data_IF_766797535738
#
_entry.id   IF_766797535738
#
_cell.length_a   1.000
_cell.length_b   1.000
_cell.length_c   1.000
_cell.angle_alpha   90.00
_cell.angle_beta   90.00
_cell.angle_gamma   90.00
#
_symmetry.space_group_name_H-M   'P 1'
#
loop_
_entity.id
_entity.type
_entity.pdbx_description
1 polymer ?
#
# COMPACT_ATOMS: atom_id res chain seq x y z
N UNK A 1 11.17 18.30 11.99
CA UNK A 1 11.97 17.27 10.63
C UNK A 1 11.52 16.29 9.84
N UNK A 2 10.41 15.99 10.67
CA UNK A 2 9.71 14.64 9.56
C UNK A 2 9.20 15.24 8.56
N UNK A 3 8.41 16.55 8.79
CA UNK A 3 7.50 16.68 7.78
C UNK A 3 8.42 17.81 6.66
N UNK A 4 9.33 18.35 7.03
CA UNK A 4 10.30 18.61 6.29
C UNK A 4 11.01 17.78 5.14
N UNK A 5 11.03 16.52 5.96
CA UNK A 5 11.66 15.49 5.27
C UNK A 5 10.67 14.67 4.20
N UNK A 6 9.47 14.56 4.02
CA UNK A 6 8.01 13.88 3.80
C UNK A 6 8.23 15.01 2.65
N UNK A 7 8.34 16.20 2.81
CA UNK A 7 8.17 17.35 1.79
C UNK A 7 9.01 17.02 0.44
N UNK A 8 10.21 17.11 1.02
CA UNK A 8 11.38 16.91 0.10
C UNK A 8 11.13 15.46 -0.53
N UNK A 9 11.22 14.87 0.08
CA UNK A 9 10.77 13.22 -0.48
C UNK A 9 9.58 13.24 -1.56
N UNK A 10 8.44 13.51 -1.79
CA UNK A 10 7.24 14.09 -2.00
C UNK A 10 7.62 14.62 -3.59
N UNK A 11 8.50 16.19 -3.12
CA UNK A 11 9.07 16.57 -4.36
C UNK A 11 9.90 15.90 -5.06
N UNK A 12 11.21 15.06 -4.59
CA UNK A 12 11.66 14.70 -5.63
C UNK A 12 11.38 13.52 -6.06
N UNK A 13 10.05 12.29 -5.27
CA UNK A 13 9.41 11.53 -6.10
C UNK A 13 8.15 11.68 -7.34
N UNK A 14 7.76 13.16 -6.84
CA UNK A 14 6.82 13.93 -8.18
C UNK A 14 7.81 14.43 -9.61
N UNK A 15 9.36 14.59 -9.21
CA UNK A 15 10.40 14.45 -10.95
C UNK A 15 10.34 13.49 -11.09
N UNK A 16 10.53 12.79 -10.03
CA UNK A 16 11.12 11.50 -10.73
C UNK A 16 9.98 10.93 -11.72
N UNK A 17 8.60 10.46 -10.92
CA UNK A 17 7.68 10.36 -11.92
C UNK A 17 7.79 11.18 -13.46
N UNK A 18 7.79 12.35 -12.77
CA UNK A 18 7.90 13.27 -14.36
C UNK A 18 8.94 13.12 -15.38
N UNK A 19 10.32 12.34 -14.74
CA UNK A 19 11.29 11.86 -15.55
C UNK A 19 10.76 10.21 -16.27
N UNK A 20 10.91 9.95 -15.40
CA UNK A 20 9.72 8.35 -15.60
C UNK A 20 9.17 8.54 -16.64
N UNK A 21 8.29 8.80 -16.80
CA UNK A 21 6.72 9.15 -17.68
C UNK A 21 7.49 9.60 -19.03
N UNK A 22 8.40 10.59 -18.95
CA UNK A 22 8.94 11.27 -20.17
C UNK A 22 9.57 10.18 -21.24
N UNK A 23 10.16 9.53 -20.70
CA UNK A 23 10.82 8.51 -21.71
C UNK A 23 10.00 7.03 -21.92
N UNK A 24 9.90 7.20 -23.30
CA UNK A 24 9.20 6.14 -23.97
C UNK A 24 9.19 4.37 -23.49
N UNK A 25 10.72 4.21 -23.23
CA UNK A 25 10.37 3.02 -22.99
C UNK A 25 9.89 2.48 -21.79
N UNK A 26 9.47 3.45 -20.73
CA UNK A 26 7.86 3.13 -19.52
C UNK A 26 7.15 2.83 -19.54
N UNK A 27 6.71 3.84 -20.60
CA UNK A 27 5.22 4.01 -21.13
C UNK A 27 5.05 3.27 -22.12
N UNK A 28 5.63 2.07 -22.83
CA UNK A 28 5.69 1.29 -23.86
C UNK A 28 5.32 0.11 -23.01
N UNK A 29 6.43 -0.44 -22.05
CA UNK A 29 6.52 -1.78 -21.43
C UNK A 29 6.35 -2.02 -20.40
N UNK A 30 5.42 -3.50 -19.97
CA UNK A 30 4.95 -3.83 -18.72
C UNK A 30 5.99 -3.56 -17.28
N UNK A 31 7.10 -4.52 -17.71
CA UNK A 31 8.26 -4.26 -16.78
C UNK A 31 7.94 -5.12 -15.53
N UNK A 32 7.46 -6.40 -15.68
CA UNK A 32 6.74 -6.93 -14.73
C UNK A 32 7.50 -7.82 -13.83
N UNK A 33 8.80 -8.15 -14.28
CA UNK A 33 9.79 -8.87 -13.40
C UNK A 33 10.34 -7.42 -12.20
N UNK A 34 10.50 -6.39 -13.17
CA UNK A 34 10.68 -5.03 -12.25
C UNK A 34 9.99 -4.71 -11.24
N UNK A 35 8.76 -4.88 -11.56
CA UNK A 35 7.62 -4.56 -10.79
C UNK A 35 7.94 -5.74 -9.64
N UNK A 36 7.31 -7.19 -9.79
CA UNK A 36 7.80 -8.44 -8.61
C UNK A 36 9.19 -7.99 -7.83
N UNK A 37 10.09 -7.60 -8.20
CA UNK A 37 11.79 -6.98 -7.55
C UNK A 37 11.12 -6.00 -7.03
N UNK A 38 11.10 -5.05 -7.29
CA UNK A 38 10.43 -3.81 -6.13
C UNK A 38 9.68 -4.38 -5.49
N UNK A 39 8.42 -5.14 -5.75
CA UNK A 39 7.00 -5.41 -4.73
C UNK A 39 8.28 -5.89 -3.50
N UNK A 40 9.00 -7.07 -3.49
CA UNK A 40 9.67 -8.16 -3.00
C UNK A 40 10.49 -7.09 -2.09
N UNK A 41 11.12 -6.58 -2.53
CA UNK A 41 12.79 -5.69 -1.71
C UNK A 41 11.93 -4.71 -0.99
N UNK A 42 11.31 -3.89 -1.52
CA UNK A 42 11.52 -2.10 -1.12
C UNK A 42 9.30 -2.39 -0.83
N UNK A 43 8.63 -2.93 -1.24
CA UNK A 43 7.35 -2.95 -0.93
C UNK A 43 6.65 -3.54 0.03
N UNK A 44 7.39 -4.94 0.87
CA UNK A 44 7.01 -5.83 1.77
C UNK A 44 7.71 -5.22 2.81
N UNK A 45 8.79 -4.37 2.86
CA UNK A 45 9.33 -3.83 4.11
C UNK A 45 8.90 -3.01 4.85
N UNK A 46 7.65 -2.79 4.54
CA UNK A 46 6.48 -1.62 4.88
C UNK A 46 5.89 -2.39 6.30
N UNK A 47 5.25 -3.63 6.19
CA UNK A 47 5.52 -4.79 7.36
C UNK A 47 6.30 -5.24 7.91
N UNK A 48 7.59 -4.74 7.50
CA UNK A 48 8.74 -5.83 8.16
C UNK A 48 8.86 -5.90 9.83
N UNK A 49 8.15 -4.30 10.46
CA UNK A 49 8.27 -4.69 11.51
C UNK A 49 7.24 -5.36 12.88
N UNK A 50 6.56 -5.53 11.88
CA UNK A 50 5.35 -6.46 12.53
C UNK A 50 5.79 -7.46 13.76
N UNK A 51 6.94 -7.78 13.65
CA UNK A 51 7.05 -9.23 14.76
C UNK A 51 6.90 -7.86 15.96
N UNK A 52 7.93 -6.86 16.05
CA UNK A 52 8.04 -5.85 17.08
C UNK A 52 6.49 -5.24 17.70
N UNK A 53 5.53 -4.99 16.81
CA UNK A 53 4.73 -4.45 17.08
C UNK A 53 3.68 -5.92 17.66
N UNK A 54 3.55 -6.73 17.50
CA UNK A 54 2.92 -8.39 17.93
C UNK A 54 3.53 -8.73 18.97
N UNK A 55 5.50 -8.12 18.99
CA UNK A 55 5.73 -8.66 20.99
C UNK A 55 5.29 -7.31 21.64
N UNK A 56 4.87 -6.34 21.50
CA UNK A 56 4.13 -5.35 21.84
C UNK A 56 2.94 -5.60 22.42
N UNK A 57 1.90 -6.01 21.74
CA UNK A 57 0.69 -6.53 21.22
C UNK A 57 0.27 -8.12 22.10
N UNK A 58 1.27 -8.68 22.42
CA UNK A 58 1.26 -10.39 23.60
C UNK A 58 1.99 -9.53 24.54
N UNK A 59 2.84 -8.63 25.05
CA UNK A 59 3.35 -8.49 26.32
C UNK A 59 1.73 -7.47 27.61
N UNK A 60 0.53 -6.73 25.93
CA UNK A 60 -0.52 -6.29 27.01
C UNK A 60 -1.25 -7.03 27.04
N UNK A 61 -1.42 -8.52 26.73
CA UNK A 61 -1.89 -9.60 27.07
C UNK A 61 -1.09 -10.84 28.05
N UNK A 62 -0.02 -10.08 28.13
CA UNK A 62 0.81 -10.47 29.60
C UNK A 62 0.97 -12.42 28.62
N UNK A 63 1.33 -12.42 27.32
CA UNK A 63 1.76 -13.37 26.96
C UNK A 63 3.55 -13.39 26.48
N UNK A 64 3.95 -14.22 26.76
CA UNK A 64 5.90 -14.36 26.19
C UNK A 64 5.93 -14.68 25.00
N UNK A 65 5.15 -15.73 24.54
CA UNK A 65 6.09 -16.72 23.47
C UNK A 65 5.22 -16.17 22.25
N UNK A 66 6.41 -15.70 21.41
CA UNK A 66 6.06 -15.46 20.08
C UNK A 66 5.52 -16.25 19.07
N UNK A 67 5.54 -17.26 19.15
CA UNK A 67 4.95 -18.77 18.64
C UNK A 67 3.30 -17.94 18.29
N UNK A 68 3.26 -17.66 19.18
CA UNK A 68 1.64 -17.26 19.28
C UNK A 68 0.85 -16.51 18.56
N UNK A 69 2.11 -15.09 18.01
CA UNK A 69 2.15 -14.51 17.21
C UNK A 69 1.98 -14.70 15.87
N UNK A 70 3.35 -15.39 15.31
CA UNK A 70 3.59 -16.14 14.01
C UNK A 70 2.36 -17.02 13.83
N UNK A 71 2.13 -17.68 14.63
CA UNK A 71 0.39 -18.75 14.03
C UNK A 71 -0.10 -18.04 14.01
N UNK A 72 -0.89 -16.81 15.15
CA UNK A 72 -1.79 -16.08 14.11
C UNK A 72 -1.84 -15.53 13.07
N UNK A 73 -0.46 -14.67 12.99
CA UNK A 73 -0.52 -13.98 11.57
C UNK A 73 -0.34 -15.12 10.28
N UNK A 74 -0.36 -16.17 10.30
CA UNK A 74 -0.11 -17.11 9.51
C UNK A 74 -1.03 -17.66 9.19
N UNK A 75 -1.94 -18.11 10.53
CA UNK A 75 -3.52 -18.29 10.33
C UNK A 75 -4.33 -17.40 9.67
N UNK A 76 -4.00 -15.88 9.96
CA UNK A 76 -5.37 -15.04 8.99
C UNK A 76 -4.56 -14.65 7.64
N UNK A 77 -3.16 -14.75 7.40
CA UNK A 77 -2.71 -14.91 6.10
C UNK A 77 -3.30 -15.81 5.34
N UNK A 78 -3.25 -17.06 5.33
CA UNK A 78 -4.11 -18.36 4.82
C UNK A 78 -5.18 -18.13 5.33
N UNK A 79 -6.37 -17.70 5.97
CA UNK A 79 -7.47 -17.52 5.46
C UNK A 79 -7.62 -16.69 4.57
N UNK A 80 -7.16 -15.52 4.45
CA UNK A 80 -7.16 -14.85 3.24
C UNK A 80 -7.19 -15.33 1.98
N UNK A 81 -6.34 -16.07 1.91
CA UNK A 81 -5.75 -16.76 0.36
C UNK A 81 -7.30 -18.47 0.74
N UNK A 82 -7.30 -19.13 1.30
CA UNK A 82 -8.68 -19.66 1.12
C UNK A 82 -9.90 -18.88 1.14
N UNK A 83 -9.61 -17.78 1.36
CA UNK A 83 -11.65 -17.08 1.00
C UNK A 83 -11.29 -16.70 0.03
N UNK A 84 -9.94 -15.69 -0.64
CA UNK A 84 -9.97 -15.27 -2.23
C UNK A 84 -10.06 -16.59 -3.20
N UNK A 85 -9.98 -17.76 -2.83
CA UNK A 85 -10.29 -18.98 -3.64
C UNK A 85 -11.73 -19.17 -3.65
N UNK A 86 -12.49 -18.79 -2.46
CA UNK A 86 -13.70 -19.19 -2.81
C UNK A 86 -15.05 -17.82 -2.84
N UNK A 87 -14.21 -16.69 -2.71
CA UNK A 87 -14.71 -15.38 -2.78
C UNK A 87 -14.01 -14.19 -3.70
N UNK A 88 -13.30 -14.43 -4.43
CA UNK A 88 -12.64 -13.73 -4.90
C UNK A 88 -13.05 -12.17 -5.49
N UNK A 89 -14.21 -11.67 -5.82
CA UNK A 89 -14.63 -10.72 -5.77
C UNK A 89 -15.11 -10.17 -4.42
N UNK A 90 -15.49 -10.44 -3.69
CA UNK A 90 -15.67 -10.06 -2.64
C UNK A 90 -14.87 -9.91 -1.86
N UNK A 91 -13.83 -10.20 -1.66
CA UNK A 91 -12.82 -10.29 -1.01
C UNK A 91 -11.72 -9.04 -1.36
N UNK A 92 -11.72 -8.91 -2.60
CA UNK A 92 -10.73 -7.89 -3.32
C UNK A 92 -11.84 -6.70 -2.88
N UNK A 93 -13.00 -6.57 -3.14
CA UNK A 93 -13.85 -5.35 -2.56
C UNK A 93 -13.50 -5.05 -1.56
N UNK A 94 -13.28 -5.60 -0.47
CA UNK A 94 -12.95 -5.44 1.05
C UNK A 94 -12.16 -5.29 0.77
N UNK A 95 -10.97 -5.59 0.72
CA UNK A 95 -9.48 -5.37 0.35
C UNK A 95 -9.47 -3.70 -0.18
N UNK A 96 -9.56 -3.68 -1.70
CA UNK A 96 -9.63 -2.35 -2.38
C UNK A 96 -10.94 -1.40 -1.62
N UNK A 97 -11.28 -1.20 -0.07
CA UNK A 97 -11.87 -0.39 1.09
C UNK A 97 -10.95 -0.21 1.41
N UNK A 98 -10.72 -1.46 2.55
CA UNK A 98 -9.81 -1.21 3.70
C UNK A 98 -8.45 -0.78 3.08
N UNK A 99 -7.73 -0.92 2.00
CA UNK A 99 -6.88 0.10 1.09
C UNK A 99 -6.69 1.17 1.07
N UNK A 100 -7.86 1.64 0.68
CA UNK A 100 -8.39 3.16 0.36
C UNK A 100 -7.83 3.87 1.50
N UNK A 101 -8.64 3.47 2.58
CA UNK A 101 -8.34 3.73 4.05
C UNK A 101 -6.84 3.89 4.42
N UNK A 102 -6.56 3.02 4.42
CA UNK A 102 -4.78 2.53 5.17
C UNK A 102 -3.98 3.53 4.60
N UNK A 103 -4.00 3.48 3.24
CA UNK A 103 -2.80 4.23 2.27
C UNK A 103 -3.50 6.17 2.53
N UNK A 104 -4.95 6.33 2.65
CA UNK A 104 -4.84 7.50 2.91
C UNK A 104 -4.91 8.24 4.10
N UNK A 105 -4.79 7.08 4.90
CA UNK A 105 -4.25 7.55 6.50
C UNK A 105 -2.85 7.94 6.63
N UNK A 106 -1.89 6.70 6.66
CA UNK A 106 -1.06 6.53 6.61
C UNK A 106 0.12 7.35 5.49
N UNK A 107 -0.33 7.64 4.41
CA UNK A 107 0.41 8.68 4.18
C UNK A 107 -0.17 10.11 4.68
N UNK A 108 -1.27 10.21 5.52
CA UNK A 108 -1.41 11.68 5.82
C UNK A 108 -0.62 11.84 7.55
N UNK A 109 -0.34 10.58 8.30
CA UNK A 109 -0.20 10.49 9.24
C UNK A 109 0.71 11.48 10.12
N UNK A 110 1.92 12.02 9.36
CA UNK A 110 2.94 12.17 9.83
C UNK A 110 2.61 13.99 10.06
N UNK A 111 1.44 14.47 9.37
CA UNK A 111 0.55 15.64 9.79
C UNK A 111 0.35 15.80 11.04
N UNK A 112 -0.19 14.83 11.69
CA UNK A 112 -0.58 14.96 13.28
C UNK A 112 -2.38 15.42 13.35
N UNK A 113 -2.69 15.06 11.93
CA UNK A 113 -4.11 15.52 11.48
C UNK A 113 -5.62 15.00 13.05
N UNK A 114 -6.37 15.71 13.20
CA UNK A 114 -7.74 15.35 14.34
C UNK A 114 -7.94 13.95 13.73
N UNK A 115 -8.11 13.17 15.39
CA UNK A 115 -8.83 11.45 14.93
C UNK A 115 -10.26 11.92 15.60
N UNK A 116 -11.34 11.31 14.01
CA UNK A 116 -12.34 11.36 14.31
C UNK A 116 -13.19 10.94 13.15
N UNK A 117 -14.09 10.11 12.43
CA UNK A 117 -14.83 9.87 11.47
C UNK A 117 -14.95 10.65 10.59
N UNK A 118 -15.07 12.36 10.73
CA UNK A 118 -14.73 12.87 9.21
C UNK A 118 -13.39 12.92 8.99
N UNK A 119 -12.69 12.63 9.94
CA UNK A 119 -11.32 12.44 9.07
C UNK A 119 -11.41 11.39 9.06
N UNK A 120 -11.63 9.81 9.26
CA UNK A 120 -11.52 8.95 8.67
C UNK A 120 -12.28 8.68 6.88
N UNK A 121 -13.28 9.13 6.82
CA UNK A 121 -14.18 9.33 5.79
C UNK A 121 -13.53 10.49 4.77
N UNK A 122 -12.15 11.43 5.01
CA UNK A 122 -11.59 11.95 4.28
C UNK A 122 -10.65 11.11 4.30
N UNK A 123 -9.56 10.32 4.64
CA UNK A 123 -8.88 9.36 4.47
C UNK A 123 -8.89 8.23 3.50
N UNK A 124 -10.39 7.61 3.57
CA UNK A 124 -10.40 6.93 2.76
C UNK A 124 -11.18 7.09 1.56
N UNK A 125 -11.59 8.49 0.97
CA UNK A 125 -11.60 9.24 -0.18
C UNK A 125 -10.13 10.18 -0.63
N UNK A 126 -9.39 10.04 0.34
CA UNK A 126 -8.34 10.58 -0.34
C UNK A 126 -7.49 9.29 -0.87
N UNK A 127 -7.52 8.42 -0.13
CA UNK A 127 -6.45 6.94 -0.71
C UNK A 127 -7.46 6.30 -1.51
N UNK A 128 -8.40 6.41 -1.68
CA UNK A 128 -9.63 5.90 -3.08
C UNK A 128 -8.78 6.29 -4.41
N UNK A 129 -8.08 7.47 -4.43
CA UNK A 129 -7.64 7.80 -5.89
C UNK A 129 -6.15 6.70 -6.27
N UNK A 130 -6.02 6.11 -5.73
CA UNK A 130 -4.83 5.01 -5.75
C UNK A 130 -5.59 3.87 -6.17
N UNK A 131 -7.41 3.38 -6.42
CA UNK A 131 -7.62 2.56 -7.33
C UNK A 131 -8.59 3.30 -7.83
N UNK A 132 -9.18 4.59 -8.39
CA UNK A 132 -9.85 4.94 -8.82
C UNK A 132 -9.21 5.66 -10.21
N UNK A 133 -7.65 6.40 -9.84
CA UNK A 133 -6.86 6.65 -10.85
C UNK A 133 -6.64 5.39 -12.02
N UNK A 134 -6.26 4.40 -11.73
CA UNK A 134 -5.98 2.98 -13.21
C UNK A 134 -7.20 2.63 -13.32
N UNK A 135 -8.39 3.07 -12.86
CA UNK A 135 -9.82 3.06 -13.27
C UNK A 135 -10.41 3.83 -14.41
N UNK A 136 -9.77 5.16 -14.19
CA UNK A 136 -10.26 5.91 -15.36
C UNK A 136 -9.27 5.92 -16.39
N UNK A 137 -7.95 6.04 -16.40
CA UNK A 137 -7.31 6.43 -17.04
C UNK A 137 -6.54 4.78 -17.80
N UNK A 138 -6.26 3.90 -17.23
CA UNK A 138 -6.25 2.73 -18.09
C UNK A 138 -7.35 1.63 -17.58
N UNK A 139 -8.34 1.86 -17.99
CA UNK A 139 -9.71 1.37 -17.50
C UNK A 139 -9.24 -0.74 -17.94
N UNK A 140 -9.25 -0.58 -19.16
CA UNK A 140 -9.53 -1.92 -19.71
C UNK A 140 -8.14 -3.17 -18.97
N UNK A 141 -7.06 -2.40 -18.96
CA UNK A 141 -5.71 -3.23 -18.60
C UNK A 141 -6.06 -3.21 -16.98
N UNK A 142 -6.94 -2.24 -16.20
CA UNK A 142 -7.16 -2.60 -14.72
C UNK A 142 -8.31 -3.73 -14.53
N UNK A 143 -9.37 -3.68 -15.04
CA UNK A 143 -10.03 -4.89 -15.19
C UNK A 143 -9.43 -6.01 -15.78
N UNK A 144 -8.73 -6.12 -16.58
CA UNK A 144 -8.36 -7.41 -17.50
C UNK A 144 -6.90 -7.65 -15.81
N UNK A 145 -6.13 -7.19 -15.38
CA UNK A 145 -5.81 -7.42 -13.65
C UNK A 145 -6.80 -8.15 -12.99
N UNK A 146 -7.65 -7.15 -12.81
CA UNK A 146 -8.95 -7.72 -11.95
C UNK A 146 -9.36 -9.10 -12.01
N UNK A 147 -9.69 -9.56 -13.42
CA UNK A 147 -10.12 -11.05 -14.19
C UNK A 147 -9.21 -11.99 -13.71
N UNK A 148 -7.60 -11.40 -13.54
CA UNK A 148 -6.71 -12.39 -13.62
C UNK A 148 -6.56 -13.06 -12.16
N UNK A 149 -7.10 -12.12 -11.59
CA UNK A 149 -7.21 -12.43 -9.64
C UNK A 149 -8.67 -13.23 -9.26
N UNK A 150 -9.60 -14.00 -10.45
CA UNK A 150 -10.53 -14.41 -10.37
C UNK A 150 -12.10 -13.35 -9.97
N UNK A 151 -11.95 -12.03 -9.93
CA UNK A 151 -12.86 -11.02 -9.73
C UNK A 151 -13.68 -11.12 -11.13
N UNK A 152 -15.06 -10.87 -11.05
CA UNK A 152 -16.53 -10.44 -11.83
C UNK A 152 -15.96 -9.43 -12.24
N UNK A 153 -15.79 -8.67 -12.79
CA UNK A 153 -15.29 -7.25 -13.35
C UNK A 153 -16.51 -6.70 -13.70
N UNK A 154 -17.37 -7.40 -14.16
CA UNK A 154 -19.22 -6.96 -14.42
C UNK A 154 -20.04 -6.01 -13.46
N UNK A 155 -19.38 -5.73 -12.17
CA UNK A 155 -19.41 -5.29 -11.15
C UNK A 155 -19.94 -3.87 -11.26
N UNK A 156 -20.97 -3.32 -10.96
CA UNK A 156 -21.17 -2.06 -10.84
C UNK A 156 -20.59 -0.65 -10.78
N UNK A 157 -19.79 -1.07 -9.65
CA UNK A 157 -18.50 -0.28 -9.59
C UNK A 157 -17.58 0.12 -9.99
N UNK A 158 -17.24 -0.97 -10.57
CA UNK A 158 -16.30 -1.02 -11.89
C UNK A 158 -16.62 -1.09 -13.60
N UNK A 159 -17.95 -1.02 -13.77
CA UNK A 159 -18.68 -0.78 -15.30
C UNK A 159 -18.97 0.63 -15.51
N UNK A 160 -18.78 1.49 -13.91
CA UNK A 160 -20.07 2.91 -14.14
C UNK A 160 -18.63 3.92 -13.93
N UNK A 161 -18.46 4.23 -15.57
CA UNK A 161 -17.52 5.26 -15.89
C UNK A 161 -17.89 6.51 -14.43
N UNK A 162 -19.26 6.94 -14.49
CA UNK A 162 -19.80 8.04 -13.77
C UNK A 162 -19.38 7.78 -12.15
N UNK A 163 -19.31 6.50 -11.46
CA UNK A 163 -18.61 6.26 -10.29
C UNK A 163 -17.14 6.38 -10.31
N UNK A 164 -16.35 6.17 -11.47
CA UNK A 164 -15.46 6.05 -11.24
C UNK A 164 -15.15 7.72 -10.88
N UNK A 165 -15.56 8.49 -11.68
CA UNK A 165 -15.30 10.18 -11.90
C UNK A 165 -15.61 10.75 -10.22
N UNK A 166 -16.34 10.23 -9.83
CA UNK A 166 -16.98 11.34 -8.55
C UNK A 166 -16.07 10.57 -7.84
N UNK A 167 -15.51 8.98 -7.29
CA UNK A 167 -14.44 8.68 -6.48
C UNK A 167 -13.53 9.46 -6.78
N UNK A 168 -12.82 9.78 -7.92
CA UNK A 168 -11.72 10.74 -8.35
C UNK A 168 -11.84 12.38 -8.15
N UNK A 169 -13.00 12.75 -8.45
CA UNK A 169 -13.28 13.99 -7.59
C UNK A 169 -13.43 14.30 -6.26
N UNK A 170 -13.85 13.35 -5.25
CA UNK A 170 -14.08 13.43 -4.36
C UNK A 170 -12.36 13.02 -3.21
N UNK A 171 -11.80 12.28 -4.34
CA UNK A 171 -10.25 12.23 -3.93
C UNK A 171 -9.38 13.44 -3.60
N UNK A 172 -9.67 14.13 -4.60
CA UNK A 172 -9.00 15.44 -5.02
C UNK A 172 -9.91 16.59 -3.86
N UNK A 173 -10.85 16.20 -3.65
CA UNK A 173 -11.37 17.32 -2.53
C UNK A 173 -10.96 16.78 -1.47
N UNK A 174 -10.95 15.63 -1.08
CA UNK A 174 -10.80 15.46 0.32
C UNK A 174 -9.39 15.45 0.29
N UNK A 175 -8.45 15.72 0.11
CA UNK A 175 -7.21 15.84 0.07
C UNK A 175 -7.03 17.41 0.07
N UNK A 176 -7.47 18.30 -0.73
CA UNK A 176 -7.80 20.24 -0.31
C UNK A 176 -8.40 20.06 1.13
N UNK A 177 -9.75 19.58 1.61
CA UNK A 177 -10.12 19.79 2.39
C UNK A 177 -9.23 19.37 3.73
N UNK A 178 -7.92 18.42 3.28
CA UNK A 178 -7.51 17.73 4.49
C UNK A 178 -6.08 18.81 4.41
N UNK A 179 -5.86 19.22 3.66
CA UNK A 179 -4.55 20.50 3.43
C UNK A 179 -5.04 21.74 4.20
N UNK A 180 -6.02 21.95 3.85
CA UNK A 180 -6.83 23.32 4.23
C UNK A 180 -7.03 23.24 5.84
N UNK A 181 -7.66 22.17 6.40
CA UNK A 181 -7.46 21.71 8.01
C UNK A 181 -6.53 21.83 8.87
N UNK A 182 -5.49 21.18 8.10
CA UNK A 182 -3.88 20.98 8.80
C UNK A 182 -3.21 22.77 8.86
N UNK A 183 -3.41 23.59 8.45
CA UNK A 183 -3.09 25.05 8.38
C UNK A 183 -1.87 24.59 8.20
N UNK A 184 -1.17 24.38 7.58
CA UNK A 184 0.83 23.93 7.58
C UNK A 184 1.16 23.79 6.30
N UNK A 185 2.12 24.43 5.84
CA UNK A 185 2.47 24.41 4.52
C UNK A 185 3.47 23.06 3.82
N UNK A 186 3.63 22.43 5.15
CA UNK A 186 3.67 20.77 5.07
C UNK A 186 2.93 19.80 4.27
N UNK A 187 1.45 20.74 4.70
CA UNK A 187 0.40 19.71 3.97
C UNK A 187 0.36 20.05 2.72
N UNK A 188 1.07 20.32 2.11
CA UNK A 188 1.16 20.19 0.48
C UNK A 188 1.83 19.19 -0.06
N UNK A 189 2.36 18.36 0.39
CA UNK A 189 2.65 17.06 0.11
C UNK A 189 1.35 16.42 -0.45
N UNK A 190 0.31 16.18 0.09
CA UNK A 190 -0.82 15.31 0.39
C UNK A 190 -1.31 15.96 -1.84
N UNK A 191 -1.09 17.07 -1.72
CA UNK A 191 -1.22 17.50 -3.37
C UNK A 191 -0.39 16.80 -4.44
N UNK A 192 0.92 17.15 -3.96
CA UNK A 192 2.06 16.50 -4.59
C UNK A 192 2.49 14.94 -5.14
N UNK A 193 1.84 14.45 -3.68
CA UNK A 193 1.08 13.04 -3.65
C UNK A 193 0.23 12.59 -4.64
N UNK A 194 -0.83 13.13 -4.65
CA UNK A 194 -1.77 13.11 -5.54
C UNK A 194 -1.87 13.43 -7.23
N UNK A 195 -0.89 14.21 -7.86
CA UNK A 195 0.07 14.53 -8.75
C UNK A 195 0.09 13.67 -9.16
N UNK A 196 1.54 13.23 -8.72
CA UNK A 196 2.54 12.08 -8.86
C UNK A 196 1.56 10.79 -9.40
N UNK A 197 0.59 10.30 -7.95
CA UNK A 197 -0.21 9.32 -8.63
C UNK A 197 -0.98 9.46 -10.28
N UNK A 198 -1.68 10.51 -10.07
CA UNK A 198 -2.43 10.80 -11.59
C UNK A 198 -1.22 10.79 -12.88
N UNK A 199 -0.21 11.56 -12.68
CA UNK A 199 0.87 11.52 -13.76
C UNK A 199 1.30 9.77 -13.95
N UNK A 200 1.67 9.13 -12.61
CA UNK A 200 2.09 7.83 -13.38
C UNK A 200 0.82 6.89 -13.65
N UNK A 201 -0.68 6.96 -13.21
CA UNK A 201 -1.70 6.13 -13.88
C UNK A 201 -2.08 6.85 -15.19
N UNK A 202 -1.81 8.21 -15.76
CA UNK A 202 -2.29 8.51 -16.60
C UNK A 202 -1.33 7.60 -18.32
N UNK A 203 -0.06 7.88 -17.79
CA UNK A 203 1.33 7.27 -18.95
C UNK A 203 1.56 6.40 -18.29
N UNK A 204 1.47 5.24 -17.73
CA UNK A 204 2.11 4.12 -17.13
C UNK A 204 1.25 3.00 -16.69
N UNK A 205 1.39 1.66 -17.26
CA UNK A 205 0.82 0.85 -16.94
C UNK A 205 0.11 0.46 -15.46
N UNK A 206 -1.03 -0.39 -15.40
CA UNK A 206 -1.38 0.14 -13.97
C UNK A 206 -0.54 -1.10 -12.86
N UNK A 207 -0.23 -2.15 -13.41
CA UNK A 207 0.65 -2.58 -12.53
C UNK A 207 1.85 -1.57 -11.91
N UNK A 208 2.84 -1.19 -12.96
CA UNK A 208 4.06 -0.29 -12.92
C UNK A 208 3.52 0.80 -12.22
N UNK A 209 2.50 1.47 -12.53
CA UNK A 209 2.36 3.07 -12.00
C UNK A 209 2.37 2.73 -10.22
N UNK A 210 1.12 1.52 -9.94
CA UNK A 210 1.15 0.74 -8.69
C UNK A 210 2.40 0.45 -8.10
N UNK A 211 2.86 -0.28 -8.53
CA UNK A 211 3.68 -0.72 -7.30
C UNK A 211 5.35 0.68 -7.88
N UNK A 212 5.06 1.75 -8.43
CA UNK A 212 6.27 3.19 -8.41
C UNK A 212 5.75 3.52 -6.76
N UNK A 213 4.35 4.01 -6.84
CA UNK A 213 3.64 4.38 -5.85
C UNK A 213 3.64 3.82 -4.50
N UNK A 214 3.59 2.46 -4.79
CA UNK A 214 3.82 1.35 -3.62
C UNK A 214 4.95 1.68 -2.74
N UNK A 215 5.65 1.43 -3.58
CA UNK A 215 7.51 0.87 -3.21
C UNK A 215 8.20 2.41 -3.07
N UNK A 216 7.99 3.48 -3.94
CA UNK A 216 8.85 4.66 -3.84
C UNK A 216 7.59 5.53 -3.26
N UNK A 217 6.29 6.05 -2.90
CA UNK A 217 5.67 6.85 -2.25
C UNK A 217 5.61 5.96 -0.92
N UNK A 218 4.59 5.37 -0.57
CA UNK A 218 4.23 4.81 0.27
C UNK A 218 4.66 4.15 1.47
N UNK A 219 5.57 3.07 0.97
CA UNK A 219 6.41 1.96 1.76
C UNK A 219 7.88 3.00 2.26
N UNK A 220 8.31 3.94 1.50
CA UNK A 220 9.62 4.74 1.94
C UNK A 220 8.94 6.03 3.10
N UNK A 221 7.48 6.38 2.91
CA UNK A 221 7.18 7.22 3.71
C UNK A 221 6.67 6.06 5.21
N UNK A 222 6.41 5.41 5.14
CA UNK A 222 5.74 4.19 6.69
C UNK A 222 7.07 4.04 6.98
N UNK A 223 7.85 3.73 6.21
CA UNK A 223 9.51 3.26 6.43
C UNK A 223 10.29 4.24 7.19
N UNK A 224 10.18 5.83 6.82
CA UNK A 224 10.55 6.69 8.02
C UNK A 224 10.15 7.21 8.65
N UNK A 225 8.76 6.51 9.44
CA UNK A 225 7.86 6.88 10.63
C UNK A 225 8.46 5.87 11.11
N UNK A 226 8.26 4.96 10.55
CA UNK A 226 8.95 3.52 11.74
C UNK A 226 10.42 3.38 12.42
N UNK A 227 11.32 4.29 11.16
CA UNK A 227 12.69 4.91 11.63
C UNK A 227 12.72 6.04 13.01
N UNK A 228 11.53 6.68 12.74
CA UNK A 228 11.34 7.83 14.00
C UNK A 228 11.03 7.28 14.92
N UNK A 229 9.77 6.12 14.86
CA UNK A 229 9.71 5.40 16.00
C UNK A 229 10.83 4.93 16.71
N UNK A 230 11.58 4.20 16.24
CA UNK A 230 12.53 3.92 16.75
C UNK A 230 14.43 4.16 17.32
N UNK A 231 14.27 5.58 16.65
CA UNK A 231 15.16 7.07 17.25
C UNK A 231 14.22 7.93 16.55
N UNK A 232 14.76 9.14 17.20
CA UNK A 232 14.48 10.14 16.71
C UNK A 232 15.54 10.66 15.99
N UNK A 233 16.28 10.25 15.80
CA UNK A 233 17.98 10.29 15.14
C UNK A 233 18.03 9.54 13.93
N UNK A 234 17.82 9.94 12.69
CA UNK A 234 17.21 9.09 11.43
C UNK A 234 18.63 8.38 11.47
N UNK A 235 20.45 9.33 11.52
CA UNK A 235 21.13 8.59 11.44
C UNK A 235 21.40 7.36 12.37
N UNK A 236 20.89 6.86 13.56
CA UNK A 236 21.39 6.01 14.73
C UNK A 236 19.77 5.03 13.95
N UNK A 237 18.63 5.56 13.83
CA UNK A 237 17.71 4.64 13.71
C UNK A 237 17.65 3.90 12.15
N UNK A 238 17.86 4.34 11.28
CA UNK A 238 18.65 3.75 9.83
C UNK A 238 18.88 2.13 9.90
N UNK A 239 20.21 2.08 10.54
CA UNK A 239 21.05 0.96 10.89
C UNK A 239 20.26 -0.06 11.55
N UNK A 240 19.35 0.52 12.87
CA UNK A 240 18.77 -0.38 13.26
C UNK A 240 17.64 -0.75 12.73
N UNK A 241 16.76 0.09 11.64
CA UNK A 241 16.05 -0.24 10.97
C UNK A 241 15.99 -1.33 9.89
N UNK A 242 17.30 -1.13 9.18
CA UNK A 242 17.30 -2.45 8.36
C UNK A 242 17.45 -3.62 9.57
N UNK A 243 18.55 -3.57 10.11
CA UNK A 243 19.00 -4.95 10.87
C UNK A 243 17.42 -5.32 11.67
N UNK A 244 16.71 -4.97 11.65
CA UNK A 244 15.18 -5.38 12.09
C UNK A 244 14.31 -5.74 11.47
N UNK A 245 14.01 -5.00 9.74
CA UNK A 245 13.64 -5.47 8.98
C UNK A 245 13.83 -6.55 8.05
N UNK A 246 15.35 -6.72 7.87
CA UNK A 246 15.65 -7.74 6.83
C UNK A 246 15.45 -8.71 7.15
N UNK A 247 15.00 -9.44 8.31
CA UNK A 247 15.09 -11.14 8.51
C UNK A 247 13.46 -11.56 7.86
N UNK A 248 12.46 -10.54 8.23
CA UNK A 248 11.01 -10.83 8.22
C UNK A 248 11.12 -10.73 6.33
N UNK A 249 11.25 -9.68 5.66
CA UNK A 249 11.51 -9.36 4.53
C UNK A 249 12.30 -10.38 3.05
N UNK A 250 13.65 -11.17 4.08
CA UNK A 250 13.90 -11.90 3.51
C UNK A 250 13.04 -13.25 3.63
N UNK A 251 12.42 -13.36 4.23
CA UNK A 251 11.80 -14.87 4.32
C UNK A 251 10.57 -14.91 3.58
N UNK A 252 9.72 -13.47 3.39
CA UNK A 252 8.17 -12.98 2.86
C UNK A 252 8.83 -12.92 1.20
N UNK A 253 9.57 -12.45 0.94
CA UNK A 253 10.65 -12.25 -0.30
C UNK A 253 10.69 -13.66 -0.94
N UNK A 254 11.60 -14.46 -0.07
CA UNK A 254 11.72 -16.07 -0.93
C UNK A 254 10.49 -16.84 -0.75
N UNK A 255 9.46 -16.77 -0.06
CA UNK A 255 8.14 -17.15 -0.26
C UNK A 255 7.55 -16.91 -1.55
N UNK A 256 7.53 -15.42 -2.00
CA UNK A 256 7.02 -15.01 -3.12
C UNK A 256 7.28 -15.12 -3.80
N UNK A 257 8.99 -15.59 -3.90
CA UNK A 257 9.82 -16.25 -5.25
C UNK A 257 9.12 -17.85 -5.68
N UNK A 258 8.79 -18.30 -4.40
CA UNK A 258 8.40 -19.65 -4.50
C UNK A 258 7.42 -20.13 -4.89
N UNK A 259 5.81 -19.14 -4.21
CA UNK A 259 5.00 -18.74 -4.83
C UNK A 259 4.91 -18.53 -6.17
N UNK A 260 5.82 -17.30 -6.83
CA UNK A 260 5.70 -17.14 -8.63
C UNK A 260 6.46 -18.27 -9.39
N UNK A 261 6.99 -19.29 -8.77
CA UNK A 261 7.77 -20.57 -9.47
C UNK A 261 6.63 -21.58 -9.23
N UNK A 262 6.02 -22.02 -8.55
CA UNK A 262 4.70 -22.80 -8.48
C UNK A 262 3.62 -21.94 -9.13
N UNK A 263 3.55 -21.15 -9.20
CA UNK A 263 2.55 -20.32 -10.36
C UNK A 263 2.53 -20.83 -11.36
N UNK A 264 3.64 -20.70 -12.13
CA UNK A 264 4.07 -20.41 -12.85
C UNK A 264 3.91 -21.68 -13.96
N UNK A 265 3.74 -23.22 -12.86
CA UNK A 265 3.38 -24.23 -13.91
C UNK A 265 1.93 -24.36 -14.36
N UNK A 266 0.72 -23.37 -13.94
CA UNK A 266 -0.28 -23.21 -13.82
C UNK A 266 -0.82 -22.00 -14.75
N UNK A 267 -0.04 -21.05 -14.72
CA UNK A 267 -0.36 -19.94 -15.15
C UNK A 267 0.98 -19.12 -16.06
N UNK A 268 0.65 -18.13 -16.78
CA UNK A 268 1.61 -17.80 -17.69
C UNK A 268 2.13 -16.35 -16.70
N UNK A 269 3.51 -16.01 -17.08
CA UNK A 269 4.29 -14.80 -16.55
C UNK A 269 3.29 -13.77 -15.75
N UNK A 270 2.33 -13.09 -16.82
CA UNK A 270 1.84 -12.06 -16.46
C UNK A 270 0.82 -12.53 -15.35
N UNK A 271 0.17 -13.24 -15.09
CA UNK A 271 -0.73 -13.81 -14.81
C UNK A 271 -0.29 -14.29 -13.09
N UNK A 272 0.63 -14.75 -13.04
CA UNK A 272 1.21 -15.25 -12.45
C UNK A 272 1.99 -14.05 -11.11
N UNK A 273 2.38 -13.11 -11.81
CA UNK A 273 3.01 -11.94 -11.23
C UNK A 273 1.94 -11.33 -10.65
N UNK A 274 1.02 -11.22 -11.23
CA UNK A 274 -0.51 -9.87 -11.05
C UNK A 274 -1.58 -11.11 -9.60
N UNK A 275 -1.00 -12.77 -9.80
CA UNK A 275 -1.66 -12.94 -7.99
C UNK A 275 -0.56 -13.32 -7.32
N UNK A 276 0.25 -12.71 -7.32
CA UNK A 276 1.56 -13.12 -6.39
C UNK A 276 1.61 -11.50 -5.78
N UNK A 277 1.88 -10.28 -6.49
CA UNK A 277 2.12 -9.34 -6.44
C UNK A 277 0.32 -9.03 -5.68
N UNK A 278 -1.39 -9.16 -6.07
CA UNK A 278 -2.16 -8.26 -5.70
C UNK A 278 -2.94 -9.39 -4.42
N UNK A 279 -2.88 -10.80 -4.88
CA UNK A 279 -3.65 -11.74 -3.46
C UNK A 279 -1.70 -11.90 -2.67
N UNK A 280 -1.00 -12.07 -3.02
CA UNK A 280 -0.07 -12.12 -2.19
C UNK A 280 0.28 -11.04 -1.02
N UNK A 281 -0.11 -9.47 -1.48
CA UNK A 281 0.06 -8.47 -0.59
C UNK A 281 -1.13 -8.15 0.34
N UNK A 282 -2.41 -8.86 -0.66
CA UNK A 282 -3.60 -9.10 0.89
C UNK A 282 -3.34 -9.73 1.50
N UNK A 283 -2.92 -10.69 1.08
CA UNK A 283 -2.53 -12.11 2.91
C UNK A 283 -1.48 -11.71 3.70
N UNK A 284 -0.95 -10.76 3.38
CA UNK A 284 0.22 -9.72 4.30
C UNK A 284 -0.70 -8.64 5.01
N UNK A 285 -0.97 -7.62 3.69
CA UNK A 285 -1.70 -6.24 4.65
C UNK A 285 -2.97 -6.50 5.39
N UNK A 286 -4.09 -7.47 5.30
CA UNK A 286 -4.94 -7.82 6.22
C UNK A 286 -4.22 -8.17 7.56
N UNK A 287 -3.53 -8.99 7.65
CA UNK A 287 -2.98 -9.27 8.85
C UNK A 287 -2.09 -7.79 9.62
N UNK A 288 -1.27 -7.34 8.77
CA UNK A 288 -0.63 -6.10 9.33
C UNK A 288 -1.83 -5.27 9.68
N UNK A 289 -2.66 -4.63 9.13
CA UNK A 289 -3.88 -3.76 9.17
C UNK A 289 -4.42 -4.40 10.47
N UNK A 290 -4.51 -5.04 10.65
CA UNK A 290 -5.50 -5.64 11.67
C UNK A 290 -4.19 -5.42 13.29
N UNK A 291 -3.24 -5.76 13.13
CA UNK A 291 -2.28 -5.53 13.82
C UNK A 291 -2.25 -4.14 14.24
N UNK A 292 -1.96 -3.75 13.48
CA UNK A 292 -1.73 -1.63 13.68
C UNK A 292 -3.20 -1.13 14.55
N UNK A 293 -4.26 -1.56 13.77
CA UNK A 293 -5.78 -1.09 14.75
C UNK A 293 -6.15 -1.19 15.84
N UNK A 294 -5.62 -2.70 16.01
CA UNK A 294 -5.41 -2.85 17.39
C UNK A 294 -4.63 -2.62 18.55
N UNK A 295 -3.32 -2.29 18.10
CA UNK A 295 -2.17 -1.75 18.63
C UNK A 295 -2.84 0.05 19.03
N UNK A 296 -3.36 0.69 18.09
CA UNK A 296 -4.07 1.61 17.97
C UNK A 296 -4.93 2.07 18.75
N UNK A 297 -5.68 1.01 18.48
CA UNK A 297 -6.69 1.21 20.04
C UNK A 297 -6.63 0.59 21.37
N UNK A 298 -5.53 0.00 21.88
CA UNK A 298 -5.39 0.21 23.06
C UNK A 298 -4.00 1.17 23.22
N UNK A 299 -3.49 1.87 22.66
CA UNK A 299 -2.75 2.61 23.36
C UNK A 299 -3.32 3.95 23.74
N UNK A 300 -4.97 4.08 23.19
CA UNK A 300 -5.46 5.16 23.63
C UNK A 300 -6.23 4.53 24.75
N UNK A 301 -6.32 3.52 25.77
CA UNK A 301 -6.78 3.20 26.29
C UNK A 301 -5.63 2.88 27.74
#
# INVERSE_FOLDING_TARGET
MLNKLNLNHSIIFLIFCLVLVSLDYFRLNTLLYTCLFLVITIGISHGSLDNLKGKKLLQLYNINNMAYFYLGYVFLSLFVIIFWLFFPSLLLILFLIIASYHFGKEDSEFLCISKGLFFDILFFLKGSIVISAPLIFQKSKTLEIFDTIGMNTELIIFSSDLLVIIFVLLSILSSFIIVSSVRNLYALVLVLDLMAILVLNYFLQPLLAFTLYFCFLHSIRHSISLMYELDKNLTKSIPIFFKKSLPLTLLTGVLFVIIFILLMSEYDVSNSINKVVFIGLAALTLPHITLEYILEKKAEI
#
